data_IF_325012829762
#
_entry.id   IF_325012829762
#
_cell.length_a   1.000
_cell.length_b   1.000
_cell.length_c   1.000
_cell.angle_alpha   90.00
_cell.angle_beta   90.00
_cell.angle_gamma   90.00
#
_symmetry.space_group_name_H-M   'P 1'
#
loop_
_entity.id
_entity.type
_entity.pdbx_description
1 polymer ?
#
# COMPACT_ATOMS: atom_id res chain seq x y z
N UNK A 1 14.03 16.87 5.73
CA UNK A 1 13.35 15.60 5.33
C UNK A 1 12.33 15.33 5.59
N UNK A 2 11.48 15.00 4.36
CA UNK A 2 10.28 15.01 4.14
C UNK A 2 9.32 15.08 5.70
N UNK A 3 8.94 15.00 6.59
CA UNK A 3 7.47 14.90 6.88
C UNK A 3 7.04 14.40 5.82
N UNK A 4 6.65 12.88 5.18
CA UNK A 4 5.68 12.82 4.71
C UNK A 4 4.45 11.78 5.23
N UNK A 5 3.58 12.69 5.82
CA UNK A 5 2.30 12.23 6.76
C UNK A 5 2.13 11.22 6.16
N UNK A 6 2.86 10.13 6.74
CA UNK A 6 1.95 8.60 6.44
C UNK A 6 1.10 8.25 6.86
N UNK A 7 0.23 8.93 7.47
CA UNK A 7 -0.79 8.88 8.24
C UNK A 7 -1.66 8.04 7.19
N UNK A 8 -2.68 7.31 8.10
CA UNK A 8 -2.68 6.21 8.79
C UNK A 8 -1.41 4.92 9.22
N UNK A 9 -0.70 5.00 8.07
CA UNK A 9 0.50 4.20 8.60
C UNK A 9 1.37 4.60 9.66
N UNK A 10 2.19 3.87 10.16
CA UNK A 10 2.69 4.05 11.63
C UNK A 10 3.89 3.99 10.69
N UNK A 11 4.69 5.01 11.42
CA UNK A 11 6.88 4.78 10.54
C UNK A 11 7.39 3.31 10.87
N UNK A 12 6.66 2.76 11.85
CA UNK A 12 7.49 1.11 11.67
C UNK A 12 7.08 0.01 10.99
N UNK A 13 5.87 0.20 10.13
CA UNK A 13 5.07 -0.19 8.83
C UNK A 13 5.60 0.34 7.64
N UNK A 14 5.69 1.28 8.04
CA UNK A 14 6.76 1.70 6.41
C UNK A 14 8.13 1.45 6.53
N UNK A 15 8.44 1.12 7.27
CA UNK A 15 10.17 0.51 7.30
C UNK A 15 10.11 -0.57 7.27
N UNK A 16 9.42 -1.29 7.83
CA UNK A 16 9.05 -3.06 7.71
C UNK A 16 8.77 -3.18 5.91
N UNK A 17 7.92 -2.63 5.10
CA UNK A 17 7.48 -2.72 3.94
C UNK A 17 8.87 -2.27 3.03
N UNK A 18 9.28 -1.36 3.95
CA UNK A 18 10.80 -1.13 2.81
C UNK A 18 12.11 -2.28 3.49
N UNK A 19 11.63 -2.80 4.04
CA UNK A 19 13.11 -4.20 4.69
C UNK A 19 13.39 -5.22 3.51
N UNK A 20 14.18 -5.51 3.33
CA UNK A 20 15.10 -6.44 2.99
C UNK A 20 14.28 -8.29 2.64
N UNK A 21 13.70 -8.11 4.05
CA UNK A 21 13.21 -9.31 4.48
C UNK A 21 11.68 -9.59 4.14
N UNK A 22 11.70 -10.57 3.05
CA UNK A 22 10.07 -10.54 2.91
C UNK A 22 9.26 -11.07 3.87
N UNK A 23 9.64 -11.72 4.75
CA UNK A 23 8.67 -11.59 6.00
C UNK A 23 8.09 -10.56 6.60
N UNK A 24 9.41 -9.93 6.84
CA UNK A 24 8.89 -8.50 7.47
C UNK A 24 7.38 -8.18 6.71
N UNK A 25 8.01 -7.37 5.61
CA UNK A 25 7.60 -6.89 4.37
C UNK A 25 5.98 -7.61 4.63
N UNK A 26 5.63 -9.12 4.71
CA UNK A 26 4.28 -9.77 5.29
C UNK A 26 3.70 -9.19 5.96
N UNK A 27 4.68 -9.34 7.18
CA UNK A 27 4.27 -9.14 8.75
C UNK A 27 3.67 -7.50 8.70
N UNK A 28 4.14 -6.62 7.95
CA UNK A 28 3.60 -5.11 7.42
C UNK A 28 2.35 -4.95 6.82
N UNK A 29 2.49 -5.96 5.78
CA UNK A 29 0.74 -5.92 4.97
C UNK A 29 -0.09 -6.51 5.97
N UNK A 30 -0.12 -7.54 6.66
CA UNK A 30 -1.03 -8.11 7.62
C UNK A 30 -1.91 -7.53 8.26
N UNK A 31 -0.66 -6.08 9.04
CA UNK A 31 -0.93 -4.87 10.12
C UNK A 31 -2.19 -4.26 8.76
N UNK A 32 -1.75 -4.21 7.99
CA UNK A 32 -2.03 -3.09 7.43
C UNK A 32 -3.72 -3.83 7.22
N UNK A 33 -3.80 -5.00 6.58
CA UNK A 33 -5.18 -5.51 6.29
C UNK A 33 -6.44 -5.30 7.67
N UNK A 34 -5.63 -5.32 8.51
CA UNK A 34 -6.40 -6.03 10.36
C UNK A 34 -6.41 -4.11 10.23
N UNK A 35 -5.84 -3.38 9.92
CA UNK A 35 -6.16 -2.06 10.30
C UNK A 35 -7.07 -1.13 8.95
N UNK A 36 -7.23 -2.04 7.92
CA UNK A 36 -7.90 -1.53 6.92
C UNK A 36 -9.45 -2.03 7.17
N UNK A 37 -9.21 -2.82 7.33
CA UNK A 37 -11.02 -3.80 8.00
C UNK A 37 -11.06 -3.15 9.38
N UNK A 38 -10.31 -2.37 10.20
CA UNK A 38 -10.98 -1.86 11.60
C UNK A 38 -11.32 -0.52 10.89
N UNK A 39 -11.00 0.47 9.79
CA UNK A 39 -11.79 1.66 9.75
C UNK A 39 -12.72 1.63 8.32
N UNK A 40 -12.82 0.29 8.40
CA UNK A 40 -13.75 -0.14 7.09
C UNK A 40 -15.21 -0.25 7.96
N UNK A 41 -14.70 -1.15 9.73
CA UNK A 41 -15.97 -1.04 10.22
C UNK A 41 -16.06 -0.20 10.73
N UNK A 42 -15.40 0.96 11.17
CA UNK A 42 -15.49 2.51 11.69
C UNK A 42 -16.03 3.52 10.55
N UNK A 43 -16.44 2.89 9.30
CA UNK A 43 -16.97 3.67 8.43
C UNK A 43 -16.17 4.37 8.38
N UNK A 44 -14.79 4.69 7.72
CA UNK A 44 -14.47 5.72 7.57
C UNK A 44 -13.32 5.88 6.03
N UNK A 45 -14.17 6.01 5.21
CA UNK A 45 -13.76 5.79 3.41
C UNK A 45 -12.24 6.38 3.54
N UNK A 46 -12.15 8.30 3.98
CA UNK A 46 -11.26 8.83 4.10
C UNK A 46 -10.33 8.14 3.90
N UNK A 47 -9.52 7.96 5.31
CA UNK A 47 -8.42 6.81 6.10
C UNK A 47 -7.81 6.19 4.88
N UNK A 48 -9.20 5.40 4.46
CA UNK A 48 -8.55 4.03 3.24
C UNK A 48 -7.98 4.67 1.99
N UNK A 49 -8.84 5.73 1.80
CA UNK A 49 -7.86 6.73 0.21
C UNK A 49 -6.75 7.09 0.25
N UNK A 50 -6.70 8.01 1.71
CA UNK A 50 -5.58 8.38 1.87
C UNK A 50 -4.20 7.06 1.86
N UNK A 51 -4.68 5.88 2.46
CA UNK A 51 -3.56 4.64 2.99
C UNK A 51 -3.45 4.13 1.52
N UNK A 52 -4.22 3.97 0.50
CA UNK A 52 -4.09 3.56 -0.74
C UNK A 52 -3.11 4.35 -1.89
N UNK A 53 -3.42 5.81 -1.36
CA UNK A 53 -3.02 6.97 -2.23
C UNK A 53 -1.44 6.49 -1.98
N UNK A 54 -0.88 6.28 -0.64
CA UNK A 54 0.28 6.51 0.12
C UNK A 54 0.77 5.05 -0.46
N UNK A 55 -0.02 3.88 -0.40
CA UNK A 55 0.81 2.60 -1.19
C UNK A 55 1.19 2.85 -2.50
N UNK A 56 0.01 3.42 -2.87
CA UNK A 56 0.26 3.51 -4.46
C UNK A 56 1.35 4.16 -4.96
N UNK A 57 1.13 5.67 -4.62
CA UNK A 57 2.29 6.78 -5.35
C UNK A 57 3.28 6.45 -4.18
N UNK A 58 3.33 6.38 -3.17
CA UNK A 58 4.79 6.79 -2.62
C UNK A 58 5.83 5.20 -2.44
N UNK A 59 4.80 4.17 -2.04
CA UNK A 59 5.61 3.42 -2.51
C UNK A 59 5.73 2.06 -3.65
N UNK A 60 4.39 2.25 -4.33
CA UNK A 60 4.11 1.43 -5.67
C UNK A 60 5.09 2.21 -6.85
N UNK A 61 4.84 3.35 -6.63
CA UNK A 61 5.91 4.32 -7.62
C UNK A 61 7.12 4.75 -7.84
N UNK A 62 7.68 4.46 -6.32
CA UNK A 62 9.16 4.94 -5.86
C UNK A 62 10.59 4.15 -6.76
N UNK A 63 10.44 4.41 -7.87
CA UNK A 63 11.89 4.18 -8.15
C UNK A 63 13.30 4.12 -7.82
N UNK A 64 13.11 4.59 -6.81
CA UNK A 64 14.78 4.59 -5.80
C UNK A 64 14.96 3.54 -5.25
N UNK A 65 13.65 2.71 -4.61
CA UNK A 65 13.96 1.25 -4.06
C UNK A 65 13.29 0.21 -4.56
N UNK A 66 13.64 -0.70 -4.94
CA UNK A 66 12.32 -1.84 -5.53
C UNK A 66 12.58 -2.91 -4.39
N UNK A 67 12.61 -2.50 -3.30
CA UNK A 67 12.20 -3.02 -1.90
C UNK A 67 11.01 -2.30 -1.56
N UNK A 68 10.80 -0.92 -1.71
CA UNK A 68 9.64 -0.71 -1.27
C UNK A 68 8.67 -0.31 -2.16
N UNK A 69 8.72 -1.06 -3.72
CA UNK A 69 7.94 -0.80 -4.33
C UNK A 69 7.60 -2.68 -4.25
N UNK A 70 8.02 -3.27 -3.88
CA UNK A 70 7.56 -5.12 -3.49
C UNK A 70 6.51 -5.07 -2.40
N UNK A 71 7.30 -3.58 -1.12
CA UNK A 71 6.22 -3.56 -0.30
C UNK A 71 5.11 -2.58 -0.49
N UNK A 72 5.06 -1.72 -1.16
CA UNK A 72 3.40 -1.10 -1.66
C UNK A 72 2.47 -2.10 -2.29
N UNK A 73 3.39 -2.76 -3.60
CA UNK A 73 2.64 -4.42 -4.08
C UNK A 73 1.72 -5.01 -3.11
N UNK A 74 2.72 -5.41 -2.23
CA UNK A 74 1.84 -6.09 -1.42
C UNK A 74 1.02 -5.65 -0.03
N UNK A 75 1.45 -4.52 0.61
CA UNK A 75 0.21 -3.42 0.88
C UNK A 75 -0.80 -3.38 -0.21
N UNK A 76 -1.12 -3.12 -1.13
CA UNK A 76 -1.97 -2.81 -1.62
C UNK A 76 -2.94 -4.00 -1.98
N UNK A 77 -2.32 -5.30 -1.92
CA UNK A 77 -3.12 -6.50 -2.24
C UNK A 77 -3.71 -6.76 -0.76
N UNK A 78 -2.72 -6.85 0.31
CA UNK A 78 -3.24 -6.72 1.36
C UNK A 78 -4.28 -5.95 1.59
N UNK A 79 -4.46 -4.35 1.55
CA UNK A 79 -5.52 -3.81 1.35
C UNK A 79 -7.07 -3.98 0.14
N UNK A 80 -6.87 -4.68 -0.85
CA UNK A 80 -7.58 -5.53 -1.38
C UNK A 80 -8.20 -6.27 -0.92
N UNK A 81 -7.44 -7.47 -0.15
CA UNK A 81 -8.50 -8.31 0.50
C UNK A 81 -9.13 -7.53 1.78
N UNK A 82 -8.93 -6.52 2.20
CA UNK A 82 -9.46 -6.01 3.48
C UNK A 82 -10.67 -5.30 3.81
N UNK A 83 -10.91 -4.90 1.96
CA UNK A 83 -11.70 -3.74 1.22
C UNK A 83 -12.87 -4.90 0.76
N UNK A 84 -12.46 -6.11 0.30
CA UNK A 84 -13.55 -7.33 0.17
C UNK A 84 -14.61 -6.45 -1.56
N UNK A 85 -15.47 -6.23 -0.94
CA UNK A 85 -17.23 -6.01 -0.98
C UNK A 85 -16.68 -4.35 -1.44
N UNK A 86 -16.15 -3.27 -1.04
CA UNK A 86 -15.69 -2.12 -0.90
C UNK A 86 -14.42 -1.77 -1.86
N UNK A 87 -14.00 -3.33 -2.47
CA UNK A 87 -12.79 -2.72 -3.07
C UNK A 87 -13.38 -2.31 -4.60
N UNK A 88 -14.58 -2.64 -4.73
CA UNK A 88 -14.80 -1.98 -5.85
C UNK A 88 -15.11 -0.42 -6.53
N UNK A 89 -15.09 0.27 -5.51
CA UNK A 89 -15.19 2.02 -5.17
C UNK A 89 -13.39 2.33 -5.04
N UNK A 90 -12.43 1.61 -4.39
CA UNK A 90 -11.16 1.94 -4.50
C UNK A 90 -10.82 0.73 -5.57
N UNK A 91 -10.87 0.39 -6.76
CA UNK A 91 -10.00 -0.41 -7.43
C UNK A 91 -9.86 0.75 -8.36
N UNK A 92 -10.47 1.84 -9.02
CA UNK A 92 -9.46 2.83 -9.78
C UNK A 92 -8.27 3.01 -9.68
N UNK A 93 -8.23 3.55 -7.50
CA UNK A 93 -7.24 3.49 -7.36
C UNK A 93 -5.86 2.91 -7.04
N UNK A 94 -6.08 1.35 -7.13
CA UNK A 94 -5.21 0.26 -7.14
C UNK A 94 -4.90 -0.02 -9.01
N UNK A 95 -5.90 0.08 -9.56
CA UNK A 95 -5.41 0.26 -10.65
C UNK A 95 -4.56 0.73 -11.01
N UNK A 96 -4.22 2.25 -11.05
CA UNK A 96 -3.29 2.93 -11.15
C UNK A 96 -1.95 2.53 -10.94
N UNK A 97 -1.65 2.73 -9.88
CA UNK A 97 -0.11 2.31 -9.81
C UNK A 97 -0.02 1.01 -10.37
N UNK A 98 -1.01 -0.35 -10.21
CA UNK A 98 -0.80 -1.63 -11.04
C UNK A 98 -0.15 -1.00 -13.15
N UNK A 99 -1.03 -0.10 -13.31
CA UNK A 99 -0.91 0.19 -14.82
C UNK A 99 0.79 0.87 -14.75
N UNK A 100 0.99 1.78 -13.86
CA UNK A 100 2.12 2.29 -14.02
C UNK A 100 3.62 1.41 -13.57
N UNK A 101 2.98 0.95 -12.81
CA UNK A 101 4.27 -0.49 -12.45
C UNK A 101 4.29 -1.35 -13.73
N UNK A 102 2.66 -1.53 -14.52
CA UNK A 102 2.98 -2.10 -15.92
C UNK A 102 3.56 -2.06 -16.93
N UNK A 103 3.24 -0.63 -16.96
CA UNK A 103 4.44 0.69 -18.21
C UNK A 103 5.52 0.69 -17.66
N UNK A 104 6.16 0.49 -16.51
CA UNK A 104 7.41 0.33 -16.43
C UNK A 104 7.91 -1.16 -16.32
N UNK A 105 6.82 -1.78 -17.29
CA UNK A 105 7.63 -3.03 -18.02
C UNK A 105 8.96 -2.78 -18.15
N UNK A 106 10.21 -3.39 -17.77
CA UNK A 106 11.36 -3.20 -18.36
C UNK A 106 11.39 -3.67 -19.99
N UNK A 107 12.15 -2.86 -20.69
CA UNK A 107 11.97 -3.58 -22.12
C UNK A 107 13.73 -3.99 -22.36
N UNK A 108 13.75 -5.52 -21.25
CA UNK A 108 15.15 -5.77 -21.25
C UNK A 108 15.48 -7.25 -21.11
#
# INVERSE_FOLDING_TARGET
MSERDYAPLSPACVRALNDKLYDKRKAAALEIEKMVKDMVAKNKPAEIRRLLKVLGQDFANSQNNPHSRKGGLIGLAAMAVALGKDTSEYTEGLIRPILANFSHSDLR
#
